data_IF_656756839121
#
_entry.id   IF_656756839121
#
_cell.length_a   1.000
_cell.length_b   1.000
_cell.length_c   1.000
_cell.angle_alpha   90.00
_cell.angle_beta   90.00
_cell.angle_gamma   90.00
#
_symmetry.space_group_name_H-M   'P 1'
#
loop_
_entity.id
_entity.type
_entity.pdbx_description
1 polymer ?
#
# COMPACT_ATOMS: atom_id res chain seq x y z
N UNK A 1 -12.38 17.71 10.14
CA UNK A 1 -12.04 16.31 10.47
C UNK A 1 -10.66 16.00 10.05
N UNK A 2 -10.21 15.44 10.93
CA UNK A 2 -9.27 14.42 10.99
C UNK A 2 -8.95 12.98 11.36
N UNK A 3 -8.42 12.36 10.71
CA UNK A 3 -8.49 10.43 10.58
C UNK A 3 -6.72 10.21 11.13
N UNK A 4 -6.67 9.44 11.92
CA UNK A 4 -5.14 8.56 12.01
C UNK A 4 -5.05 7.43 11.80
N UNK A 5 -3.90 7.52 10.93
CA UNK A 5 -3.65 6.37 10.22
C UNK A 5 -2.36 5.06 10.73
N UNK A 6 -1.90 4.24 10.38
CA UNK A 6 -1.22 3.39 11.04
C UNK A 6 0.35 3.87 10.75
N UNK A 7 0.89 4.32 9.94
CA UNK A 7 1.63 5.56 9.39
C UNK A 7 1.59 6.60 8.41
N UNK A 8 3.06 7.63 8.53
CA UNK A 8 2.52 8.15 7.26
C UNK A 8 2.80 8.05 5.46
N UNK A 9 2.99 6.81 5.15
CA UNK A 9 2.65 6.65 4.23
C UNK A 9 1.61 6.04 3.62
N UNK A 10 0.72 5.64 4.61
CA UNK A 10 -0.83 5.33 4.83
C UNK A 10 -1.20 6.29 4.46
N UNK A 11 -1.39 7.24 5.67
CA UNK A 11 -2.00 8.55 5.14
C UNK A 11 -1.62 9.64 3.95
N UNK A 12 -0.11 9.00 3.34
CA UNK A 12 -0.07 10.05 1.79
C UNK A 12 -0.95 9.07 1.14
N UNK A 13 -1.12 7.95 0.80
CA UNK A 13 -1.63 7.24 -0.12
C UNK A 13 -3.47 6.93 0.23
N UNK A 14 -3.87 7.65 1.36
CA UNK A 14 -5.56 7.97 1.66
C UNK A 14 -5.69 9.35 0.98
N UNK A 15 -4.86 10.30 1.25
CA UNK A 15 -4.84 11.35 0.76
C UNK A 15 -5.20 11.42 -0.76
N UNK A 16 -4.13 10.73 -1.55
CA UNK A 16 -3.89 10.54 -2.43
C UNK A 16 -4.90 9.99 -3.39
N UNK A 17 -5.49 9.30 -3.00
CA UNK A 17 -6.69 8.42 -3.18
C UNK A 17 -8.35 9.13 -3.01
N UNK A 18 -8.41 10.27 -2.05
CA UNK A 18 -9.50 10.68 -2.04
C UNK A 18 -9.20 12.13 -2.79
N UNK A 19 -8.17 12.80 -3.06
CA UNK A 19 -7.69 13.40 -4.39
C UNK A 19 -8.80 13.73 -5.49
N UNK A 20 -9.07 12.77 -5.98
CA UNK A 20 -9.87 13.11 -7.52
C UNK A 20 -11.36 13.36 -7.16
N UNK A 21 -12.34 13.21 -5.68
CA UNK A 21 -13.36 13.57 -5.43
C UNK A 21 -13.27 15.07 -4.78
N UNK A 22 -12.37 15.54 -4.84
CA UNK A 22 -12.20 16.79 -4.27
C UNK A 22 -12.83 18.17 -4.93
N UNK A 23 -13.92 18.56 -4.35
CA UNK A 23 -14.08 19.70 -5.25
C UNK A 23 -13.63 20.89 -4.13
N UNK A 24 -13.90 22.14 -5.06
CA UNK A 24 -13.10 23.02 -4.61
C UNK A 24 -13.96 23.69 -2.98
N UNK A 25 -14.80 22.87 -2.33
CA UNK A 25 -15.17 23.27 -1.14
C UNK A 25 -14.45 22.36 0.02
N UNK A 26 -13.74 21.28 -0.52
CA UNK A 26 -13.36 19.97 0.12
C UNK A 26 -11.54 20.14 -0.25
N UNK A 27 -11.17 20.24 1.01
CA UNK A 27 -9.42 20.38 0.67
C UNK A 27 -9.09 19.24 1.63
N UNK A 28 -8.49 18.25 1.08
CA UNK A 28 -7.79 17.02 2.06
C UNK A 28 -6.24 17.15 2.07
N UNK A 29 -5.27 16.74 3.00
CA UNK A 29 -3.68 16.97 3.60
C UNK A 29 -3.62 15.92 4.20
N UNK A 30 -2.53 15.87 4.55
CA UNK A 30 -1.26 14.60 5.36
C UNK A 30 -0.37 15.30 6.18
N UNK A 31 -0.35 15.03 7.32
CA UNK A 31 0.43 15.67 8.16
C UNK A 31 1.43 14.26 9.10
N UNK A 32 2.16 14.15 8.82
CA UNK A 32 1.95 12.40 9.43
C UNK A 32 1.56 11.22 8.83
N UNK A 33 0.86 10.56 10.46
CA UNK A 33 0.26 9.66 10.00
C UNK A 33 -1.06 10.12 10.51
N UNK A 34 -1.40 11.72 9.94
CA UNK A 34 -2.88 11.92 9.87
C UNK A 34 -3.08 13.00 9.01
N UNK A 35 -4.31 12.28 8.25
CA UNK A 35 -5.20 12.88 6.86
C UNK A 35 -6.51 13.89 8.00
N UNK A 36 -6.02 15.01 7.57
CA UNK A 36 -6.90 16.39 7.72
C UNK A 36 -8.14 16.94 6.70
N UNK A 37 -8.94 17.13 7.11
CA UNK A 37 -9.92 17.20 5.56
C UNK A 37 -11.16 18.52 5.77
N UNK A 38 -11.00 19.90 4.93
CA UNK A 38 -11.67 20.63 5.52
C UNK A 38 -12.67 21.05 4.31
N UNK A 39 -13.95 21.35 5.14
CA UNK A 39 -15.03 21.23 4.29
C UNK A 39 -15.75 22.33 4.40
N UNK A 40 -16.12 23.02 3.29
CA UNK A 40 -16.68 24.41 3.43
C UNK A 40 -18.00 24.62 2.72
N UNK A 41 -19.53 24.62 3.52
CA UNK A 41 -20.71 24.68 3.00
C UNK A 41 -21.34 26.10 3.56
N UNK A 42 -22.07 26.60 2.63
CA UNK A 42 -23.05 27.79 3.32
C UNK A 42 -24.04 27.19 4.22
N UNK A 43 -24.46 26.20 4.50
CA UNK A 43 -25.40 25.46 5.58
C UNK A 43 -24.85 24.69 6.52
N UNK A 44 -25.15 24.38 7.08
CA UNK A 44 -25.11 23.36 8.47
C UNK A 44 -25.61 21.73 7.70
N UNK A 45 -26.87 21.98 7.33
CA UNK A 45 -27.83 20.48 6.23
C UNK A 45 -26.67 20.30 4.96
N UNK A 46 -26.16 21.35 4.46
CA UNK A 46 -25.26 21.36 3.02
C UNK A 46 -23.77 20.57 3.29
N UNK A 47 -23.44 20.48 4.73
CA UNK A 47 -22.10 20.05 5.31
C UNK A 47 -22.36 18.82 5.82
N UNK A 48 -23.35 18.64 6.79
CA UNK A 48 -23.91 16.79 6.91
C UNK A 48 -23.53 15.80 5.82
N UNK A 49 -24.47 16.19 4.50
CA UNK A 49 -24.54 15.35 3.56
C UNK A 49 -22.90 15.32 2.90
N UNK A 50 -22.58 16.01 3.37
CA UNK A 50 -21.32 16.46 2.01
C UNK A 50 -20.05 15.95 3.38
N UNK A 51 -19.83 15.75 4.12
CA UNK A 51 -18.89 14.53 5.53
C UNK A 51 -19.74 13.22 5.31
N UNK A 52 -20.81 13.12 4.74
CA UNK A 52 -21.56 11.80 4.87
C UNK A 52 -20.82 10.88 3.50
N UNK A 53 -21.14 11.37 2.53
CA UNK A 53 -20.17 11.13 1.16
C UNK A 53 -19.05 10.99 0.97
N UNK A 54 -18.19 12.17 2.12
CA UNK A 54 -16.75 11.69 2.16
C UNK A 54 -16.28 10.92 2.85
N UNK A 55 -17.04 10.04 4.18
CA UNK A 55 -17.09 9.21 4.98
C UNK A 55 -16.76 8.18 3.83
N UNK A 56 -17.94 7.87 3.08
CA UNK A 56 -17.92 6.54 2.25
C UNK A 56 -16.69 6.53 1.21
N UNK A 57 -16.54 7.61 0.76
CA UNK A 57 -15.25 7.46 -0.25
C UNK A 57 -13.92 7.70 0.53
N UNK A 58 -13.40 8.11 1.71
CA UNK A 58 -12.66 8.00 2.83
C UNK A 58 -11.98 5.87 3.04
N UNK A 59 -13.75 5.39 3.45
CA UNK A 59 -13.73 4.17 3.72
C UNK A 59 -13.70 3.63 2.39
N UNK A 60 -13.64 3.58 0.85
CA UNK A 60 -12.90 2.67 -0.05
C UNK A 60 -11.23 2.93 -0.28
N UNK A 61 -10.97 4.73 -0.15
CA UNK A 61 -9.66 5.01 0.07
C UNK A 61 -8.55 3.80 0.80
N UNK A 62 -9.30 3.29 1.83
CA UNK A 62 -8.12 2.86 2.98
C UNK A 62 -8.55 1.17 2.68
N UNK A 63 -9.63 0.78 2.16
CA UNK A 63 -9.52 -0.54 1.18
C UNK A 63 -8.32 -0.59 -0.02
N UNK A 64 -8.39 0.68 -0.39
CA UNK A 64 -7.42 0.23 -1.42
C UNK A 64 -6.17 0.68 -1.41
N UNK A 65 -6.00 1.34 -0.19
CA UNK A 65 -4.47 1.53 0.29
C UNK A 65 -4.30 0.03 1.08
N UNK A 66 -5.05 -0.42 1.52
CA UNK A 66 -4.90 -2.31 2.48
C UNK A 66 -4.31 -2.90 0.94
N UNK A 67 -5.23 -3.22 -0.10
CA UNK A 67 -4.90 -4.11 -1.17
C UNK A 67 -3.60 -3.65 -1.97
N UNK A 68 -3.00 -2.36 -2.45
CA UNK A 68 -2.18 -2.03 -2.22
C UNK A 68 -1.00 -2.64 -1.60
N UNK A 69 -1.24 -3.10 -0.39
CA UNK A 69 0.19 -3.34 0.44
C UNK A 69 -0.14 -4.34 0.42
N UNK A 70 -0.90 -5.67 0.17
CA UNK A 70 -1.11 -6.87 -0.24
C UNK A 70 -0.21 -6.98 -1.44
N UNK A 71 -0.68 -6.31 -2.38
CA UNK A 71 0.08 -6.65 -4.01
C UNK A 71 1.80 -5.83 -3.75
N UNK A 72 2.28 -5.45 -2.83
CA UNK A 72 3.39 -5.13 -2.94
C UNK A 72 4.17 -6.36 -2.33
N UNK A 73 3.88 -6.55 -0.91
CA UNK A 73 3.80 -7.57 -0.06
C UNK A 73 4.16 -9.04 -0.93
N UNK A 74 3.14 -9.37 -1.99
CA UNK A 74 3.29 -10.47 -2.89
C UNK A 74 4.55 -10.52 -3.61
N UNK A 75 4.60 -8.84 -4.41
CA UNK A 75 5.53 -8.81 -5.36
C UNK A 75 6.70 -8.67 -4.83
N UNK A 76 7.21 -8.72 -3.54
CA UNK A 76 8.16 -8.31 -2.76
C UNK A 76 8.87 -9.78 -2.07
N UNK A 77 8.10 -10.81 -2.39
CA UNK A 77 8.13 -11.81 -1.99
C UNK A 77 8.49 -13.27 -3.38
N UNK A 78 8.00 -12.54 -4.40
CA UNK A 78 8.39 -12.89 -5.64
C UNK A 78 9.54 -12.66 -5.91
N UNK A 79 10.51 -11.45 -5.96
CA UNK A 79 11.52 -10.75 -6.42
C UNK A 79 12.70 -11.45 -5.12
N UNK A 80 12.19 -11.89 -4.07
CA UNK A 80 13.41 -12.32 -3.34
C UNK A 80 13.66 -13.58 -3.11
N UNK A 81 12.47 -14.45 -4.13
CA UNK A 81 12.59 -16.18 -4.56
C UNK A 81 13.92 -15.74 -5.37
N UNK A 82 14.09 -14.93 -6.67
CA UNK A 82 14.46 -15.22 -7.77
C UNK A 82 16.08 -14.69 -7.40
N UNK A 83 16.69 -14.04 -6.09
CA UNK A 83 17.52 -14.46 -5.71
C UNK A 83 18.04 -15.29 -5.16
N UNK A 84 17.56 -16.18 -4.71
CA UNK A 84 17.97 -17.58 -4.07
C UNK A 84 18.68 -18.25 -4.99
N UNK A 85 18.66 -19.03 -6.30
CA UNK A 85 19.33 -19.55 -7.18
C UNK A 85 20.67 -19.33 -7.56
N UNK A 86 21.36 -18.96 -6.57
CA UNK A 86 22.67 -19.18 -6.44
C UNK A 86 23.63 -19.52 -5.31
N UNK A 87 23.59 -20.55 -4.90
CA UNK A 87 23.97 -21.70 -3.94
C UNK A 87 23.94 -23.01 -4.11
N UNK A 88 24.07 -23.49 -4.89
CA UNK A 88 23.45 -25.00 -4.89
C UNK A 88 24.38 -26.15 -5.98
N UNK A 89 25.08 -25.70 -6.79
CA UNK A 89 26.30 -26.65 -7.04
C UNK A 89 27.00 -27.49 -5.74
N UNK A 90 26.36 -28.49 -5.48
CA UNK A 90 27.37 -29.43 -4.59
C UNK A 90 27.70 -30.19 -5.46
N UNK A 91 29.20 -30.09 -5.35
CA UNK A 91 29.78 -30.78 -6.06
C UNK A 91 29.66 -32.21 -6.02
N UNK A 92 29.12 -33.42 -6.24
CA UNK A 92 29.74 -34.59 -5.98
C UNK A 92 30.04 -34.95 -7.48
N UNK A 93 31.41 -34.34 -7.89
CA UNK A 93 31.98 -35.48 -8.52
C UNK A 93 33.08 -36.55 -7.86
N UNK A 94 32.39 -37.70 -6.68
CA UNK A 94 32.71 -38.69 -6.69
C UNK A 94 32.91 -39.37 -7.97
N UNK A 95 34.00 -39.18 -8.54
CA UNK A 95 34.21 -39.47 -9.58
C UNK A 95 34.56 -41.10 -9.64
N UNK A 96 33.60 -42.04 -10.33
CA UNK A 96 34.06 -43.00 -10.71
C UNK A 96 34.91 -43.70 -11.47
N UNK A 97 36.33 -43.83 -10.56
CA UNK A 97 37.17 -44.46 -11.14
C UNK A 97 37.15 -45.61 -11.84
N UNK A 98 37.11 -45.84 -13.30
CA UNK A 98 36.69 -47.07 -13.69
C UNK A 98 38.03 -48.09 -14.17
N UNK A 99 38.30 -49.33 -13.48
CA UNK A 99 39.15 -50.49 -14.15
C UNK A 99 40.56 -50.06 -14.58
N UNK A 100 41.55 -50.73 -13.96
CA UNK A 100 42.23 -51.99 -14.75
C UNK A 100 43.42 -52.12 -13.57
N UNK A 101 43.34 -53.95 -13.54
CA UNK A 101 44.83 -55.00 -14.01
C UNK A 101 46.17 -54.37 -13.06
N UNK A 102 45.83 -55.40 -12.08
CA UNK A 102 47.20 -56.99 -11.98
C UNK A 102 46.72 -57.27 -10.88
#
# INVERSE_FOLDING_TARGET
METAHADAETARRVAAALAPDNTDDIATTSEGATVRTRVTRGTTGGLLASVDDYLVNLGVADDVAAAGRETQGTAAAADAADTNDADGIRDTADDTHDTHDT
#
